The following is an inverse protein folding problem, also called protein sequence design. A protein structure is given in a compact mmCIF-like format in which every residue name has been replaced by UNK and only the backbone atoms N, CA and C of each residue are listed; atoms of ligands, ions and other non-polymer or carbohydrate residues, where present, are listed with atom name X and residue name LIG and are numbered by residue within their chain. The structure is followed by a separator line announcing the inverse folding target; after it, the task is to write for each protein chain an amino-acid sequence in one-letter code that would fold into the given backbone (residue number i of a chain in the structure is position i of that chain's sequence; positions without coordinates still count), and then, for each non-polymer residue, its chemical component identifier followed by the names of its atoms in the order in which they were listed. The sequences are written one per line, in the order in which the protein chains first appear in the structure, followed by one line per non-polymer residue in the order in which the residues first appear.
data_IF_548787108268
#
_entry.id   IF_548787108268
#
_cell.length_a   1.000
_cell.length_b   1.000
_cell.length_c   1.000
_cell.angle_alpha   90.00
_cell.angle_beta   90.00
_cell.angle_gamma   90.00
#
_symmetry.space_group_name_H-M   'P 1'
#
loop_
_entity.id
_entity.type
_entity.pdbx_description
1 polymer ?
#
# COMPACT_ATOMS: atom_id res chain seq x y z
N UNK A 1 6.46 5.08 40.49
CA UNK A 1 5.40 4.81 40.18
C UNK A 1 4.71 4.00 39.33
N UNK A 2 5.07 3.26 38.71
CA UNK A 2 4.37 2.72 37.28
C UNK A 2 3.08 2.77 37.42
N UNK A 3 2.41 3.47 36.51
CA UNK A 3 1.21 3.68 36.39
C UNK A 3 0.66 2.09 35.94
N UNK A 4 -0.32 1.70 36.35
CA UNK A 4 -0.77 0.00 36.42
C UNK A 4 -2.17 0.40 35.18
N UNK A 5 -1.49 0.07 34.00
CA UNK A 5 -2.34 -0.14 33.07
C UNK A 5 -3.37 -0.77 33.05
N UNK A 6 -4.74 -0.17 33.54
CA UNK A 6 -6.07 -0.43 33.55
C UNK A 6 -6.19 -0.77 32.15
N UNK A 7 -7.17 -1.40 31.93
CA UNK A 7 -8.14 -1.91 30.57
C UNK A 7 -9.03 -0.28 30.00
N UNK A 8 -9.18 -0.03 31.27
CA UNK A 8 -10.18 1.66 31.46
C UNK A 8 -9.69 2.58 30.54
N UNK A 9 -8.32 3.08 30.86
CA UNK A 9 -7.82 3.98 30.47
C UNK A 9 -7.15 3.53 28.65
N UNK A 10 -6.91 4.90 27.94
CA UNK A 10 -6.93 4.46 26.55
C UNK A 10 -5.63 5.45 26.59
N UNK A 11 -4.95 4.53 26.23
CA UNK A 11 -3.20 5.19 25.88
C UNK A 11 -2.91 6.07 24.66
N UNK A 12 -2.60 7.06 25.18
CA UNK A 12 -1.69 7.71 23.72
C UNK A 12 -1.04 7.35 22.91
N UNK A 13 -1.30 6.91 21.40
CA UNK A 13 0.06 5.86 20.85
C UNK A 13 0.09 7.34 20.37
N UNK A 14 0.90 8.20 20.51
CA UNK A 14 1.66 9.38 19.31
C UNK A 14 3.13 9.14 19.87
N UNK A 15 3.11 7.65 18.51
CA UNK A 15 4.95 7.67 18.05
C UNK A 15 5.46 8.30 16.56
N UNK A 16 6.34 9.25 17.29
CA UNK A 16 7.01 9.37 16.33
C UNK A 16 7.76 8.88 15.02
N UNK A 17 7.66 8.87 13.79
CA UNK A 17 8.46 8.15 12.81
C UNK A 17 10.09 8.49 13.18
N UNK A 18 10.93 7.40 13.56
CA UNK A 18 12.22 7.88 13.15
C UNK A 18 12.89 7.42 12.29
N UNK A 19 13.24 8.02 11.43
CA UNK A 19 13.23 7.74 10.36
C UNK A 19 14.76 7.43 9.93
N UNK A 20 15.96 7.91 11.04
CA UNK A 20 16.63 7.07 11.11
C UNK A 20 17.36 5.96 11.37
N UNK A 21 16.14 5.41 12.41
CA UNK A 21 16.27 3.61 12.80
C UNK A 21 15.58 2.77 12.08
N UNK A 22 14.72 3.72 10.62
CA UNK A 22 14.26 2.84 9.43
C UNK A 22 15.83 3.07 8.59
N UNK A 23 16.62 4.25 8.37
CA UNK A 23 17.84 3.54 7.54
C UNK A 23 18.78 2.43 7.98
N UNK A 24 19.21 2.46 9.09
CA UNK A 24 19.67 1.61 10.23
C UNK A 24 19.24 0.09 9.35
N UNK A 25 17.85 -0.30 9.83
CA UNK A 25 17.71 -1.27 8.81
C UNK A 25 17.72 -1.53 6.91
N UNK A 26 17.56 -0.09 6.47
CA UNK A 26 18.13 -0.69 5.10
C UNK A 26 19.79 -1.22 4.65
N UNK A 27 20.31 -0.57 5.63
CA UNK A 27 21.78 -1.53 5.62
C UNK A 27 21.22 -3.13 5.36
N UNK A 28 20.63 -4.02 5.80
CA UNK A 28 20.77 -5.54 5.60
C UNK A 28 19.75 -5.31 4.23
N UNK A 29 19.39 -4.45 3.45
CA UNK A 29 19.52 -4.19 1.81
C UNK A 29 20.53 -3.87 0.62
N UNK A 30 21.79 -4.04 1.75
CA UNK A 30 22.43 -3.65 0.58
C UNK A 30 23.41 -5.05 0.53
N UNK A 31 23.51 -5.58 0.96
CA UNK A 31 24.02 -7.07 0.48
C UNK A 31 23.06 -7.64 -1.04
N UNK A 32 22.07 -7.16 -1.58
CA UNK A 32 21.09 -7.83 -2.46
C UNK A 32 20.90 -6.75 -3.09
N UNK A 33 21.18 -5.82 -3.51
CA UNK A 33 21.33 -4.03 -3.78
C UNK A 33 21.34 -4.56 -5.14
N UNK A 34 22.21 -5.69 -5.91
CA UNK A 34 22.22 -5.98 -7.17
C UNK A 34 21.19 -6.66 -7.93
N UNK A 35 20.34 -7.63 -7.17
CA UNK A 35 19.03 -7.93 -7.33
C UNK A 35 18.14 -6.81 -7.19
N UNK A 36 18.15 -6.06 -6.63
CA UNK A 36 16.95 -4.55 -6.20
C UNK A 36 16.79 -3.76 -7.56
N UNK A 37 18.63 -3.40 -7.81
CA UNK A 37 18.48 -2.93 -9.62
C UNK A 37 18.11 -3.68 -10.63
N UNK A 38 18.26 -5.36 -10.40
CA UNK A 38 17.93 -5.57 -11.61
C UNK A 38 16.25 -6.08 -11.86
N UNK A 39 15.39 -6.09 -10.37
CA UNK A 39 14.19 -6.02 -10.09
C UNK A 39 13.72 -4.30 -10.84
N UNK A 40 14.05 -3.39 -10.46
CA UNK A 40 13.99 -2.35 -11.15
C UNK A 40 14.40 -2.06 -12.47
N UNK A 41 15.15 -2.24 -13.12
CA UNK A 41 15.47 -2.85 -14.51
C UNK A 41 14.01 -3.28 -15.55
N UNK A 42 13.78 -4.63 -14.91
CA UNK A 42 12.19 -5.25 -14.82
C UNK A 42 11.32 -4.42 -14.96
N UNK A 43 11.00 -3.52 -14.14
CA UNK A 43 10.07 -2.49 -13.51
C UNK A 43 9.51 -1.63 -14.53
N UNK A 44 10.88 -1.37 -14.83
CA UNK A 44 11.17 0.09 -16.26
C UNK A 44 10.87 -0.31 -17.53
N UNK A 45 11.33 -1.67 -17.91
CA UNK A 45 10.32 -2.21 -18.86
C UNK A 45 9.11 -2.55 -19.54
N UNK A 46 8.66 -2.96 -17.73
CA UNK A 46 7.18 -3.29 -17.82
C UNK A 46 6.23 -1.92 -17.93
N UNK A 47 7.02 -1.04 -17.05
CA UNK A 47 6.40 0.40 -17.18
C UNK A 47 6.33 1.00 -18.55
N UNK A 48 7.37 0.33 -19.44
CA UNK A 48 7.14 0.89 -20.67
C UNK A 48 6.35 0.02 -21.74
N UNK A 49 5.91 -1.32 -21.17
CA UNK A 49 5.03 -1.99 -22.17
C UNK A 49 3.69 -1.28 -21.77
N UNK A 50 3.59 -0.92 -19.98
CA UNK A 50 2.14 -0.51 -19.87
C UNK A 50 1.68 1.31 -20.95
N UNK A 51 2.90 1.53 -21.19
CA UNK A 51 3.02 2.94 -21.79
C UNK A 51 2.25 2.43 -23.64
N UNK A 52 3.51 1.47 -24.23
CA UNK A 52 3.15 1.24 -25.67
C UNK A 52 1.46 0.59 -25.54
N UNK A 53 1.17 0.02 -25.01
CA UNK A 53 -0.32 -0.68 -24.97
C UNK A 53 -1.61 0.35 -25.37
N UNK A 54 -2.17 1.52 -24.79
CA UNK A 54 -2.48 2.56 -25.35
C UNK A 54 -2.02 3.43 -26.33
N UNK A 55 -0.66 3.83 -26.64
CA UNK A 55 -0.25 4.20 -28.37
C UNK A 55 -0.74 2.94 -29.36
N UNK A 56 -0.33 1.58 -28.92
CA UNK A 56 -0.34 0.86 -29.92
C UNK A 56 -2.13 1.22 -30.42
N UNK A 57 -3.20 1.04 -29.71
CA UNK A 57 -4.41 1.22 -30.00
C UNK A 57 -4.89 2.51 -30.32
N UNK A 58 -4.36 3.64 -30.40
CA UNK A 58 -4.39 4.86 -30.56
C UNK A 58 -4.11 4.84 -32.17
N UNK A 59 -2.80 3.94 -32.84
CA UNK A 59 -2.46 3.79 -33.92
C UNK A 59 -3.73 2.89 -34.58
N UNK A 60 -3.60 1.67 -33.96
CA UNK A 60 -4.95 0.95 -34.61
C UNK A 60 -6.15 1.46 -35.03
N UNK A 61 -7.03 2.77 -33.88
CA UNK A 61 -8.34 3.30 -34.35
C UNK A 61 -8.11 4.35 -35.46
N UNK A 62 -7.14 4.94 -35.43
CA UNK A 62 -6.60 6.22 -36.37
C UNK A 62 -6.07 5.83 -37.45
N UNK A 63 -5.64 4.95 -37.92
CA UNK A 63 -4.76 4.50 -38.98
C UNK A 63 -4.96 3.25 -39.62
N UNK A 64 -5.29 2.04 -38.87
CA UNK A 64 -5.02 1.00 -39.03
C UNK A 64 -6.57 0.15 -39.69
N UNK A 65 -7.94 1.09 -38.97
CA UNK A 65 -8.93 0.18 -39.06
C UNK A 65 -9.98 1.43 -40.32
N UNK A 66 -9.62 2.20 -40.45
CA UNK A 66 -10.28 3.31 -41.49
C UNK A 66 -9.30 2.96 -42.79
N UNK A 67 -8.04 2.65 -42.67
CA UNK A 67 -7.31 2.16 -43.71
C UNK A 67 -8.12 0.60 -44.40
N UNK A 68 -8.56 -0.14 -43.47
CA UNK A 68 -9.58 -1.36 -43.59
C UNK A 68 -8.15 -2.59 -43.83
N UNK A 69 -6.94 -2.13 -43.45
CA UNK A 69 -5.67 -3.21 -43.38
C UNK A 69 -6.00 -4.59 -42.39
N UNK A 70 -6.17 -5.22 -42.92
CA UNK A 70 -6.62 -6.48 -41.94
C UNK A 70 -4.73 -7.03 -41.60
N UNK A 71 -4.06 -7.13 -42.67
CA UNK A 71 -2.95 -7.31 -42.09
C UNK A 71 -1.98 -6.60 -41.19
N UNK A 72 -2.08 -5.74 -41.33
CA UNK A 72 -1.57 -4.72 -40.35
C UNK A 72 -2.05 -4.51 -38.92
N UNK A 73 -3.65 -5.02 -39.00
CA UNK A 73 -4.47 -5.22 -37.99
C UNK A 73 -4.39 -6.50 -37.13
N UNK A 74 -4.19 -7.38 -37.54
CA UNK A 74 -3.61 -8.67 -36.99
C UNK A 74 -2.15 -8.52 -36.78
N UNK A 75 -1.05 -7.95 -37.59
CA UNK A 75 0.47 -7.88 -36.86
C UNK A 75 0.42 -7.19 -35.57
N UNK A 76 -0.60 -5.93 -35.53
CA UNK A 76 -0.14 -5.03 -34.09
C UNK A 76 -1.22 -5.73 -32.82
N UNK A 77 -2.65 -6.72 -33.08
CA UNK A 77 -3.10 -7.34 -32.32
C UNK A 77 -2.21 -8.74 -31.45
N UNK A 78 -1.04 -9.30 -32.57
CA UNK A 78 -0.03 -10.20 -32.41
C UNK A 78 1.17 -9.31 -31.68
N UNK A 79 1.43 -8.17 -31.50
CA UNK A 79 2.50 -7.17 -30.90
C UNK A 79 2.02 -7.66 -29.61
N UNK A 80 0.40 -7.09 -29.02
CA UNK A 80 0.01 -6.38 -27.92
C UNK A 80 -0.68 -8.35 -27.00
N UNK A 81 -0.50 -9.02 -27.77
CA UNK A 81 -0.59 -10.34 -27.15
C UNK A 81 0.64 -10.86 -26.65
N UNK A 82 1.76 -10.54 -27.24
CA UNK A 82 2.98 -10.91 -27.11
C UNK A 82 3.35 -9.98 -26.17
N UNK A 83 3.51 -8.53 -26.05
CA UNK A 83 3.39 -7.43 -25.35
C UNK A 83 3.06 -7.98 -23.77
N UNK A 84 1.90 -8.10 -23.31
CA UNK A 84 0.89 -8.36 -22.31
C UNK A 84 1.73 -9.95 -21.89
N UNK A 85 1.98 -10.87 -22.45
CA UNK A 85 2.14 -12.06 -22.20
C UNK A 85 3.28 -12.03 -21.36
N UNK A 86 4.92 -11.06 -21.90
CA UNK A 86 6.21 -10.26 -21.56
C UNK A 86 5.95 -9.64 -20.02
N UNK A 87 4.88 -8.77 -20.15
CA UNK A 87 4.10 -8.04 -18.85
C UNK A 87 3.87 -9.34 -18.03
N UNK A 88 2.93 -10.07 -18.32
CA UNK A 88 2.73 -10.98 -16.96
C UNK A 88 3.86 -11.54 -16.66
N UNK A 89 4.81 -12.28 -17.39
CA UNK A 89 5.75 -12.66 -16.84
C UNK A 89 6.90 -12.31 -16.35
N UNK A 90 6.94 -10.62 -16.14
CA UNK A 90 7.80 -9.40 -15.71
C UNK A 90 6.98 -9.50 -14.46
N UNK A 91 5.80 -9.33 -14.34
CA UNK A 91 5.04 -9.48 -13.18
C UNK A 91 5.31 -10.44 -12.16
N UNK A 92 5.31 -11.48 -12.86
CA UNK A 92 5.62 -12.67 -11.82
C UNK A 92 7.14 -13.00 -11.53
N UNK A 93 7.84 -12.82 -12.59
CA UNK A 93 9.28 -12.67 -11.91
C UNK A 93 10.01 -11.26 -11.07
N UNK A 94 9.41 -10.32 -10.85
CA UNK A 94 9.34 -9.39 -9.87
C UNK A 94 9.06 -10.19 -8.58
N UNK A 95 7.51 -10.11 -8.39
CA UNK A 95 6.70 -10.59 -7.65
C UNK A 95 7.34 -11.88 -6.66
N UNK A 96 8.43 -12.66 -7.24
CA UNK A 96 8.80 -13.78 -6.92
C UNK A 96 10.55 -13.14 -6.27
N UNK A 97 11.06 -12.48 -6.98
CA UNK A 97 12.25 -11.86 -6.69
C UNK A 97 12.51 -10.48 -5.64
N UNK A 98 11.18 -10.11 -5.54
CA UNK A 98 10.99 -9.13 -4.20
C UNK A 98 10.97 -9.80 -2.71
N UNK A 99 9.91 -11.20 -3.51
CA UNK A 99 9.45 -11.94 -1.97
C UNK A 99 11.09 -12.43 -1.89
N UNK A 100 11.70 -13.16 -2.58
CA UNK A 100 13.02 -13.65 -2.58
C UNK A 100 14.17 -12.84 -1.49
N UNK A 101 14.34 -11.44 -2.23
CA UNK A 101 15.15 -10.39 -1.57
C UNK A 101 14.17 -10.25 0.14
N UNK A 102 13.04 -9.80 0.18
CA UNK A 102 12.09 -9.80 1.20
C UNK A 102 13.17 -11.40 2.49
N UNK A 103 12.88 -12.63 2.11
CA UNK A 103 12.97 -13.10 3.20
C UNK A 103 14.57 -13.80 3.36
N UNK A 104 15.30 -13.43 2.44
CA UNK A 104 17.20 -13.21 2.48
C UNK A 104 17.31 -12.10 3.43
N UNK A 105 16.51 -10.79 3.67
CA UNK A 105 16.88 -9.73 4.39
C UNK A 105 16.11 -10.45 5.79
N UNK A 106 15.36 -10.82 6.03
CA UNK A 106 14.96 -11.77 7.02
C UNK A 106 15.46 -12.59 7.94
N UNK A 107 15.90 -13.63 6.63
CA UNK A 107 17.19 -14.48 7.51
C UNK A 107 18.34 -13.80 8.15
N UNK A 108 18.46 -12.90 7.38
CA UNK A 108 19.75 -12.08 8.04
C UNK A 108 19.46 -11.16 9.09
N UNK A 109 18.06 -10.23 9.51
CA UNK A 109 17.86 -10.03 10.69
C UNK A 109 18.15 -11.18 11.65
N UNK A 110 17.45 -12.05 11.28
CA UNK A 110 16.73 -13.11 12.36
C UNK A 110 18.15 -13.69 13.21
N UNK A 111 18.95 -13.95 12.21
CA UNK A 111 20.55 -14.11 12.27
C UNK A 111 21.04 -13.44 13.25
N UNK A 112 21.16 -11.89 13.14
CA UNK A 112 21.75 -11.34 13.92
C UNK A 112 21.38 -10.66 15.24
N UNK A 113 19.76 -10.88 15.20
CA UNK A 113 18.76 -10.88 16.37
C UNK A 113 18.99 -11.81 17.48
N UNK A 114 19.18 -13.16 16.62
CA UNK A 114 19.60 -14.42 17.76
C UNK A 114 20.82 -14.56 18.35
N UNK A 115 21.61 -14.05 17.49
CA UNK A 115 23.07 -13.90 17.84
C UNK A 115 23.50 -13.05 19.14
N UNK A 116 22.44 -11.59 19.18
CA UNK A 116 22.69 -10.94 20.25
C UNK A 116 21.93 -10.63 21.33
N UNK A 117 20.74 -11.29 21.18
CA UNK A 117 19.79 -11.92 22.81
C UNK A 117 20.70 -12.98 23.06
N UNK A 118 21.69 -13.82 22.41
CA UNK A 118 22.35 -14.64 23.32
C UNK A 118 23.82 -14.34 24.09
N UNK A 119 24.08 -12.93 23.54
CA UNK A 119 25.13 -12.13 24.57
C UNK A 119 24.52 -11.14 25.56
N UNK A 120 22.96 -11.20 25.80
CA UNK A 120 22.69 -10.44 26.80
C UNK A 120 22.80 -11.14 28.13
N UNK A 121 22.69 -10.47 29.44
CA UNK A 121 22.83 -10.27 30.38
C UNK A 121 21.57 -11.40 30.52
N UNK A 122 21.59 -11.77 31.63
CA UNK A 122 20.56 -12.60 32.69
C UNK A 122 19.72 -11.60 33.36
N UNK A 123 20.15 -10.34 33.94
CA UNK A 123 19.03 -9.26 33.81
C UNK A 123 18.27 -9.03 32.55
N UNK A 124 18.41 -9.04 31.50
CA UNK A 124 17.67 -8.63 30.75
C UNK A 124 16.21 -9.26 30.33
N UNK A 125 16.37 -10.85 31.30
CA UNK A 125 15.81 -12.00 30.57
C UNK A 125 14.69 -11.56 31.98
N UNK A 126 15.37 -11.86 33.04
CA UNK A 126 14.66 -11.34 34.29
C UNK A 126 13.70 -10.65 34.62
N UNK A 127 14.04 -9.30 33.76
CA UNK A 127 13.10 -7.91 34.29
C UNK A 127 11.77 -7.99 33.05
N UNK A 128 12.21 -9.00 31.87
CA UNK A 128 10.76 -8.69 30.96
C UNK A 128 10.32 -9.80 30.37
N UNK A 129 9.00 -10.49 30.55
CA UNK A 129 8.30 -11.23 29.81
C UNK A 129 8.85 -11.80 28.54
N UNK A 130 8.98 -13.30 28.44
CA UNK A 130 9.82 -14.05 27.42
C UNK A 130 8.76 -14.00 26.45
N UNK A 131 7.40 -14.15 25.99
CA UNK A 131 6.59 -13.28 25.06
C UNK A 131 6.83 -12.13 24.54
N UNK A 132 7.44 -11.33 25.22
CA UNK A 132 7.84 -9.80 24.43
C UNK A 132 9.10 -10.13 23.76
N UNK A 133 9.86 -10.85 23.93
CA UNK A 133 10.63 -11.33 23.20
C UNK A 133 10.76 -11.75 21.86
N UNK A 134 9.72 -12.88 22.14
CA UNK A 134 9.63 -13.65 20.99
C UNK A 134 8.63 -12.63 20.11
N UNK A 135 7.97 -11.87 20.35
CA UNK A 135 7.22 -11.17 19.50
C UNK A 135 8.10 -10.01 18.94
N UNK A 136 8.86 -9.55 19.17
CA UNK A 136 10.01 -8.79 19.01
C UNK A 136 10.67 -9.43 17.69
N UNK A 137 11.21 -10.55 17.92
CA UNK A 137 11.68 -11.16 17.36
C UNK A 137 11.58 -11.85 16.34
N UNK A 138 10.12 -12.71 16.13
CA UNK A 138 9.55 -13.08 14.86
C UNK A 138 8.50 -12.14 14.22
N UNK A 139 7.54 -11.24 15.23
CA UNK A 139 6.03 -10.54 14.56
C UNK A 139 6.96 -8.72 13.70
N UNK A 140 8.40 -8.42 14.60
CA UNK A 140 8.12 -6.82 14.11
C UNK A 140 9.30 -7.17 13.28
N UNK A 141 10.04 -7.99 13.12
CA UNK A 141 11.28 -8.11 11.71
C UNK A 141 10.59 -8.59 10.62
N UNK A 142 9.48 -9.40 10.80
CA UNK A 142 8.61 -9.40 9.61
C UNK A 142 7.87 -8.50 8.60
N UNK A 143 7.47 -7.66 9.83
CA UNK A 143 6.81 -6.34 9.51
C UNK A 143 8.16 -5.34 8.37
N UNK A 144 8.90 -5.06 9.49
CA UNK A 144 10.07 -4.50 8.97
C UNK A 144 10.69 -5.21 7.66
N UNK A 145 10.81 -6.38 7.48
CA UNK A 145 11.01 -6.74 6.60
C UNK A 145 10.46 -7.10 5.04
N UNK A 146 8.99 -6.92 5.67
CA UNK A 146 8.03 -6.87 4.47
C UNK A 146 8.12 -5.11 3.75
N UNK A 147 7.59 -4.34 4.40
CA UNK A 147 7.93 -3.10 4.32
C UNK A 147 8.99 -2.53 3.87
N UNK A 148 10.37 -3.25 3.78
CA UNK A 148 11.53 -2.06 3.03
C UNK A 148 11.83 -3.48 1.69
N UNK A 149 11.37 -4.75 1.54
CA UNK A 149 11.61 -5.17 0.54
C UNK A 149 10.57 -4.74 -0.44
N UNK A 150 8.83 -5.00 -0.50
CA UNK A 150 7.87 -5.28 -1.07
C UNK A 150 7.56 -4.10 -1.33
N UNK A 151 7.37 -2.88 -0.10
CA UNK A 151 6.87 -1.75 0.48
C UNK A 151 7.58 -0.17 -0.60
N UNK A 152 8.89 -0.82 -0.13
CA UNK A 152 9.69 0.10 -0.86
C UNK A 152 9.89 0.15 -2.39
N UNK A 153 9.51 -1.00 -2.85
CA UNK A 153 9.94 -1.76 -4.17
C UNK A 153 8.65 -1.18 -5.08
N UNK A 154 7.57 -1.54 -4.49
CA UNK A 154 5.83 -1.36 -5.28
C UNK A 154 6.25 0.64 -5.10
N UNK A 155 6.26 0.77 -4.48
CA UNK A 155 6.53 2.99 -4.28
C UNK A 155 7.60 3.11 -5.55
N UNK A 156 8.74 2.45 -5.42
CA UNK A 156 9.40 3.07 -6.70
C UNK A 156 9.53 2.67 -8.11
N UNK A 157 8.11 1.46 -8.60
CA UNK A 157 7.80 1.06 -9.40
C UNK A 157 6.60 1.93 -9.94
N UNK A 158 5.56 2.12 -9.14
CA UNK A 158 4.24 3.02 -9.25
C UNK A 158 4.80 4.41 -9.28
N UNK A 159 5.79 5.23 -9.09
CA UNK A 159 6.34 6.36 -9.44
C UNK A 159 6.83 6.60 -10.55
N UNK A 160 7.78 5.47 -10.68
CA UNK A 160 8.68 5.39 -11.78
C UNK A 160 7.47 5.27 -13.46
N UNK A 161 6.38 4.15 -12.93
CA UNK A 161 5.18 4.19 -14.21
C UNK A 161 4.53 5.79 -14.29
N UNK A 162 4.55 6.04 -13.53
CA UNK A 162 3.64 7.20 -13.29
C UNK A 162 4.48 8.67 -13.89
N UNK A 163 5.64 8.40 -13.65
CA UNK A 163 6.77 9.30 -14.81
C UNK A 163 6.59 8.93 -15.67
N UNK A 164 6.62 7.86 -16.41
CA UNK A 164 6.71 7.55 -17.67
C UNK A 164 5.68 8.05 -18.51
N UNK A 165 4.48 7.65 -17.90
CA UNK A 165 3.14 7.68 -18.49
C UNK A 165 3.13 9.30 -18.73
N UNK A 166 3.23 10.00 -17.39
CA UNK A 166 3.28 11.58 -18.06
C UNK A 166 3.88 12.02 -18.94
N UNK A 167 5.13 12.02 -18.80
CA UNK A 167 6.31 11.97 -19.86
C UNK A 167 5.67 11.91 -21.23
N UNK A 168 5.28 10.37 -21.66
CA UNK A 168 4.41 10.24 -22.94
C UNK A 168 2.91 10.79 -23.24
N UNK A 169 2.43 11.35 -22.40
CA UNK A 169 1.12 12.27 -22.34
C UNK A 169 1.66 13.62 -22.66
N UNK A 170 2.36 14.43 -21.93
CA UNK A 170 3.19 15.32 -22.70
C UNK A 170 3.70 15.49 -24.24
N UNK A 171 4.17 14.42 -24.30
CA UNK A 171 4.80 14.05 -25.88
C UNK A 171 3.54 13.88 -26.85
N UNK A 172 2.45 13.09 -26.69
CA UNK A 172 1.65 12.82 -27.32
C UNK A 172 0.30 14.22 -27.62
N UNK A 173 0.01 15.07 -26.69
CA UNK A 173 -0.43 15.76 -26.89
C UNK A 173 -0.50 17.08 -25.10
N UNK A 174 0.49 17.87 -25.30
CA UNK A 174 0.36 18.93 -24.07
C UNK A 174 -0.75 19.40 -23.35
N UNK A 175 -1.99 19.63 -24.07
CA UNK A 175 -3.18 20.78 -23.82
C UNK A 175 -3.68 19.14 -23.14
N UNK A 176 -4.06 18.26 -24.09
CA UNK A 176 -4.86 17.15 -23.50
C UNK A 176 -4.14 16.50 -21.89
N UNK A 177 -2.70 16.46 -21.89
CA UNK A 177 -2.19 16.26 -21.05
C UNK A 177 -2.56 17.02 -19.57
N UNK A 178 -2.41 18.39 -19.53
CA UNK A 178 -2.80 19.55 -18.38
C UNK A 178 -4.12 19.47 -18.35
N UNK A 179 -4.58 18.78 -18.96
CA UNK A 179 -6.45 19.22 -18.41
C UNK A 179 -6.71 17.70 -18.43
N UNK A 180 -6.26 16.37 -18.40
CA UNK A 180 -6.23 15.09 -17.67
C UNK A 180 -5.08 15.53 -16.56
N UNK A 181 -4.55 16.37 -15.56
CA UNK A 181 -4.18 16.46 -14.29
C UNK A 181 -5.00 17.37 -13.62
N UNK A 182 -5.70 18.01 -14.07
CA UNK A 182 -6.62 19.24 -13.94
C UNK A 182 -7.30 18.31 -12.44
N UNK A 183 -7.46 17.53 -12.42
CA UNK A 183 -8.29 16.71 -10.84
C UNK A 183 -7.73 15.83 -10.22
N UNK A 184 -6.29 15.67 -10.57
CA UNK A 184 -5.07 15.22 -9.84
C UNK A 184 -5.03 15.83 -8.77
N UNK A 185 -4.99 17.14 -8.17
CA UNK A 185 -5.00 17.99 -6.86
C UNK A 185 -6.34 17.35 -5.95
N UNK A 186 -7.41 17.27 -6.46
CA UNK A 186 -8.44 16.44 -5.67
C UNK A 186 -8.28 15.43 -5.69
N UNK A 187 -7.89 14.57 -6.32
CA UNK A 187 -7.49 12.85 -5.69
C UNK A 187 -6.36 12.98 -4.88
N UNK A 188 -5.14 13.61 -4.82
CA UNK A 188 -4.81 13.88 -3.53
C UNK A 188 -5.57 14.36 -2.58
N UNK A 189 -5.94 15.58 -2.76
CA UNK A 189 -6.64 15.85 -1.45
C UNK A 189 -7.73 14.94 -0.95
N UNK A 190 -8.42 14.11 -1.45
CA UNK A 190 -9.13 13.28 -0.96
C UNK A 190 -8.53 11.70 -0.74
N UNK A 191 -7.46 11.64 -0.62
CA UNK A 191 -6.47 9.99 -0.40
C UNK A 191 -6.03 11.00 1.17
N UNK A 192 -5.50 11.60 0.91
CA UNK A 192 -4.68 12.25 2.41
C UNK A 192 -5.70 12.98 3.38
N UNK A 193 -6.94 13.34 2.70
CA UNK A 193 -8.02 13.13 3.97
C UNK A 193 -8.50 12.23 4.41
N UNK A 194 -9.01 11.50 3.73
CA UNK A 194 -9.27 10.44 4.08
C UNK A 194 -8.24 9.46 4.79
N UNK A 195 -7.09 9.29 4.73
CA UNK A 195 -5.92 9.16 5.50
C UNK A 195 -6.16 9.72 7.13
N UNK A 196 -6.51 10.89 7.14
CA UNK A 196 -6.31 11.45 8.08
C UNK A 196 -6.99 11.11 9.28
N UNK A 197 -8.26 10.91 8.69
CA UNK A 197 -9.54 10.08 9.26
C UNK A 197 -9.26 8.75 9.39
N UNK A 198 -8.74 7.83 8.67
CA UNK A 198 -8.86 6.67 8.63
C UNK A 198 -7.68 6.08 10.18
N UNK A 199 -6.76 7.33 10.11
CA UNK A 199 -5.80 7.18 10.85
C UNK A 199 -5.87 7.30 12.64
N UNK A 200 -6.97 8.50 12.58
CA UNK A 200 -8.18 8.36 13.72
C UNK A 200 -8.56 7.13 14.41
N UNK A 201 -9.16 6.89 13.86
CA UNK A 201 -10.58 5.59 13.50
C UNK A 201 -9.66 4.27 13.94
N UNK A 202 -8.16 3.92 13.16
CA UNK A 202 -7.49 2.64 13.59
C UNK A 202 -6.32 3.39 14.71
N UNK A 203 -6.19 4.56 15.48
CA UNK A 203 -6.06 4.84 16.70
C UNK A 203 -6.90 4.22 18.04
N UNK A 204 -8.15 4.43 17.54
CA UNK A 204 -9.39 4.36 18.56
C UNK A 204 -9.50 2.79 18.38
N UNK A 205 -9.78 2.27 17.20
CA UNK A 205 -9.68 0.57 17.29
C UNK A 205 -8.72 0.07 18.15
N UNK A 206 -7.71 0.46 18.30
CA UNK A 206 -6.44 -0.24 18.46
C UNK A 206 -6.57 -0.45 19.72
N UNK A 207 -6.50 0.99 20.59
CA UNK A 207 -7.30 1.39 22.25
C UNK A 207 -8.13 0.20 22.88
N UNK A 208 -9.22 0.25 21.86
CA UNK A 208 -10.04 -0.72 22.56
C UNK A 208 -9.98 -2.31 21.89
N UNK A 209 -9.03 -2.66 21.35
CA UNK A 209 -8.54 -4.01 21.07
C UNK A 209 -7.26 -4.19 22.36
N UNK A 210 -6.55 -3.38 22.75
CA UNK A 210 -5.34 -3.02 23.29
C UNK A 210 -6.06 -3.59 24.92
N UNK A 211 -7.47 -3.03 25.26
CA UNK A 211 -8.47 -3.07 26.87
C UNK A 211 -9.17 -3.98 26.58
N UNK A 212 -9.56 -4.51 25.74
CA UNK A 212 -10.26 -6.52 25.60
C UNK A 212 -8.87 -7.22 25.36
N UNK A 213 -7.68 -6.73 25.12
CA UNK A 213 -6.79 -7.87 25.45
C UNK A 213 -6.33 -8.01 26.84
N UNK A 214 -6.37 -6.84 27.34
CA UNK A 214 -5.80 -7.31 28.74
C UNK A 214 -6.79 -7.36 29.91
N UNK A 215 -8.71 -7.24 29.47
CA UNK A 215 -8.98 -7.82 30.19
C UNK A 215 -9.49 -9.49 30.10
N UNK A 216 -8.99 -9.87 28.83
CA UNK A 216 -8.75 -11.26 28.54
C UNK A 216 -8.04 -11.94 29.55
N UNK A 217 -6.91 -10.75 29.42
CA UNK A 217 -5.32 -11.76 30.41
C UNK A 217 -5.78 -11.71 31.79
N UNK A 218 -6.52 -10.79 32.26
CA UNK A 218 -6.46 -10.85 33.75
C UNK A 218 -8.07 -11.50 33.90
N UNK A 219 -8.72 -11.96 33.04
CA UNK A 219 -10.05 -12.53 33.33
C UNK A 219 -9.38 -14.30 32.75
N UNK A 220 -8.11 -14.46 32.61
CA UNK A 220 -8.02 -16.32 32.54
C UNK A 220 -7.17 -15.91 33.61
N UNK A 221 -6.21 -15.13 33.71
CA UNK A 221 -5.05 -15.11 35.11
C UNK A 221 -5.93 -15.40 36.52
N UNK A 222 -7.57 -14.63 36.39
CA UNK A 222 -8.36 -14.71 37.97
C UNK A 222 -9.15 -15.76 37.94
N UNK A 223 -9.06 -16.16 36.91
CA UNK A 223 -10.73 -17.39 36.85
C UNK A 223 -10.90 -17.96 38.12
N UNK A 224 -9.78 -18.91 38.71
CA UNK A 224 -9.71 -19.15 39.99
C UNK A 224 -10.75 -18.31 40.90
N UNK A 225 -10.53 -17.14 41.01
CA UNK A 225 -11.31 -16.31 42.06
C UNK A 225 -12.61 -16.04 41.05
N UNK A 226 -12.67 -15.82 40.08
CA UNK A 226 -14.13 -15.78 39.71
C UNK A 226 -14.83 -17.15 39.98
N UNK A 227 -14.62 -17.67 39.72
CA UNK A 227 -15.06 -19.34 39.81
C UNK A 227 -15.32 -19.38 41.70
N UNK A 228 -14.73 -19.40 42.75
CA UNK A 228 -15.15 -19.41 44.20
C UNK A 228 -15.88 -18.21 44.39
N UNK A 229 -15.75 -16.91 43.87
CA UNK A 229 -16.83 -15.92 43.74
C UNK A 229 -18.25 -15.89 42.85
N UNK A 230 -18.45 -17.04 42.09
CA UNK A 230 -19.06 -17.09 41.61
C UNK A 230 -19.59 -15.80 40.53
N UNK A 231 -18.76 -15.66 40.52
CA UNK A 231 -18.85 -14.21 39.51
C UNK A 231 -18.95 -14.50 38.04
N UNK A 232 -18.86 -15.66 37.45
CA UNK A 232 -18.77 -15.81 36.17
C UNK A 232 -19.56 -14.83 34.75
N UNK A 233 -20.67 -14.51 35.11
CA UNK A 233 -22.15 -13.63 34.46
C UNK A 233 -21.58 -12.43 34.77
N UNK A 234 -21.49 -12.00 35.80
CA UNK A 234 -20.63 -10.45 35.51
C UNK A 234 -19.36 -10.18 34.69
N UNK A 235 -18.79 -11.34 34.39
CA UNK A 235 -17.21 -11.08 34.06
C UNK A 235 -17.59 -11.21 32.30
N UNK A 236 -18.20 -11.98 31.90
CA UNK A 236 -19.10 -12.29 30.72
C UNK A 236 -20.14 -10.67 30.32
N UNK A 237 -20.94 -10.14 31.27
CA UNK A 237 -21.42 -9.14 30.93
C UNK A 237 -20.25 -7.83 30.75
N UNK A 238 -19.00 -7.91 31.24
CA UNK A 238 -17.74 -6.80 30.99
C UNK A 238 -17.33 -7.20 29.75
N UNK A 239 -17.43 -8.58 29.25
CA UNK A 239 -16.61 -8.69 28.09
C UNK A 239 -17.65 -8.36 26.99
N UNK A 240 -18.84 -8.69 27.34
CA UNK A 240 -19.66 -8.37 26.17
C UNK A 240 -19.46 -6.82 25.20
N UNK A 241 -19.61 -5.94 26.83
CA UNK A 241 -19.30 -4.55 26.87
C UNK A 241 -18.10 -3.96 26.11
N UNK A 242 -16.99 -5.07 25.87
CA UNK A 242 -15.68 -4.50 25.80
C UNK A 242 -15.70 -4.47 24.44
N UNK A 243 -16.44 -6.22 23.95
CA UNK A 243 -16.44 -6.81 22.94
C UNK A 243 -17.09 -6.15 21.93
N UNK A 244 -18.35 -5.01 22.33
CA UNK A 244 -19.12 -4.27 21.31
C UNK A 244 -18.04 -2.85 21.56
N UNK A 245 -17.58 -3.08 22.40
CA UNK A 245 -16.75 -1.14 22.07
C UNK A 245 -15.99 -1.37 21.38
N UNK A 246 -15.32 -2.72 20.96
CA UNK A 246 -14.22 -3.06 19.52
C UNK A 246 -14.90 -2.96 18.71
N UNK A 247 -16.05 -3.98 18.38
CA UNK A 247 -16.93 -3.71 17.26
C UNK A 247 -17.40 -2.60 16.98
N UNK A 248 -18.05 -1.82 17.61
CA UNK A 248 -18.26 -0.21 17.17
C UNK A 248 -17.54 0.23 16.69
N UNK A 249 -16.17 0.29 17.32
CA UNK A 249 -15.03 1.33 16.90
C UNK A 249 -14.18 0.35 14.94
N UNK A 250 -14.82 -1.16 15.19
CA UNK A 250 -13.94 -1.56 14.13
C UNK A 250 -15.22 -1.07 12.91
N UNK A 251 -16.33 -0.98 13.17
CA UNK A 251 -17.50 -1.23 12.38
C UNK A 251 -16.89 0.74 11.65
N UNK A 252 -17.05 1.50 12.50
CA UNK A 252 -16.42 3.08 12.49
C UNK A 252 -15.16 2.94 10.81
N UNK A 253 -14.27 2.24 11.61
CA UNK A 253 -12.95 1.85 11.00
C UNK A 253 -13.12 1.62 9.25
N UNK A 254 -14.27 0.84 9.51
CA UNK A 254 -14.48 0.21 8.09
C UNK A 254 -15.63 0.80 7.04
N UNK A 255 -16.76 2.07 7.58
CA UNK A 255 -16.90 2.85 7.05
C UNK A 255 -16.24 3.76 6.33
N UNK A 256 -14.88 4.06 6.79
CA UNK A 256 -14.45 5.26 6.53
C UNK A 256 -13.53 4.63 5.42
N UNK A 257 -12.95 3.06 6.31
CA UNK A 257 -11.95 2.63 4.90
C UNK A 257 -12.69 2.18 3.56
N UNK A 258 -14.05 1.70 3.37
CA UNK A 258 -14.85 1.65 2.39
C UNK A 258 -15.18 2.62 1.90
N UNK A 259 -14.96 3.95 1.74
CA UNK A 259 -14.71 5.44 1.29
C UNK A 259 -13.83 5.21 0.28
N UNK A 260 -13.13 4.81 0.76
CA UNK A 260 -11.43 5.10 -0.40
C UNK A 260 -11.62 4.85 -1.86
N UNK A 261 -12.21 3.92 -2.00
CA UNK A 261 -12.64 2.93 -3.50
C UNK A 261 -13.40 3.99 -3.94
N UNK A 262 -14.56 4.14 -3.77
CA UNK A 262 -15.64 4.57 -4.36
C UNK A 262 -15.34 6.23 -4.43
N UNK A 263 -14.99 7.01 -3.64
CA UNK A 263 -14.32 8.29 -3.94
C UNK A 263 -13.04 8.47 -5.45
N UNK A 264 -11.88 7.49 -5.33
CA UNK A 264 -11.02 7.05 -5.96
C UNK A 264 -11.80 6.89 -7.59
N UNK A 265 -12.51 6.31 -7.65
CA UNK A 265 -13.24 5.57 -8.71
C UNK A 265 -14.33 6.57 -9.07
N UNK A 266 -15.28 7.58 -8.44
CA UNK A 266 -15.54 8.67 -8.90
C UNK A 266 -14.63 9.85 -9.74
N UNK A 267 -13.54 9.72 -8.57
CA UNK A 267 -12.55 11.08 -9.42
C UNK A 267 -12.02 10.84 -10.74
N UNK A 268 -11.87 9.08 -10.59
CA UNK A 268 -11.57 8.69 -12.02
C UNK A 268 -12.26 8.70 -13.33
N UNK A 269 -13.81 8.59 -13.20
CA UNK A 269 -15.10 8.47 -13.91
C UNK A 269 -14.86 10.24 -14.09
N UNK A 270 -14.89 11.17 -13.56
CA UNK A 270 -15.15 12.56 -14.08
C UNK A 270 -14.05 12.80 -14.78
N UNK A 271 -13.11 12.26 -14.63
CA UNK A 271 -11.47 12.76 -15.53
C UNK A 271 -11.58 12.24 -16.68
N UNK A 272 -12.11 10.91 -16.74
CA UNK A 272 -12.55 10.60 -18.46
C UNK A 272 -13.17 10.78 -18.75
N UNK A 273 -14.43 11.45 -18.17
CA UNK A 273 -15.69 12.45 -18.66
C UNK A 273 -15.43 13.20 -19.15
N UNK A 274 -14.41 14.05 -17.87
CA UNK A 274 -13.10 15.62 -18.66
C UNK A 274 -12.81 15.18 -19.81
N UNK A 275 -11.63 14.44 -19.96
CA UNK A 275 -11.15 14.19 -21.32
C UNK A 275 -12.03 13.92 -22.45
N UNK A 276 -12.97 13.53 -22.11
CA UNK A 276 -13.73 13.24 -23.71
C UNK A 276 -14.29 14.54 -23.96
N UNK A 277 -14.93 15.03 -22.66
CA UNK A 277 -15.49 16.15 -22.93
C UNK A 277 -14.67 17.37 -23.31
N UNK A 278 -13.08 17.85 -23.15
CA UNK A 278 -12.20 18.91 -23.58
C UNK A 278 -12.12 18.02 -24.97
N UNK A 279 -11.65 17.02 -25.48
CA UNK A 279 -11.78 16.19 -26.81
C UNK A 279 -12.13 16.47 -28.05
N UNK A 280 -13.61 16.22 -27.50
CA UNK A 280 -14.65 16.41 -28.43
C UNK A 280 -15.30 17.37 -28.48
N UNK A 281 -15.28 18.29 -27.56
CA UNK A 281 -15.49 19.87 -27.97
C UNK A 281 -14.76 20.73 -28.62
N UNK A 282 -13.30 20.32 -28.45
CA UNK A 282 -11.93 21.40 -29.13
C UNK A 282 -11.93 22.05 -28.04
N UNK A 283 -12.59 22.09 -26.58
CA UNK A 283 -12.05 23.27 -25.94
C UNK A 283 -10.70 23.49 -25.30
N UNK A 284 -10.16 25.12 -25.28
CA UNK A 284 -8.75 25.11 -25.10
C UNK A 284 -8.38 25.16 -26.74
N UNK A 285 -8.20 24.83 -27.81
CA UNK A 285 -8.04 24.60 -28.88
C UNK A 285 -6.95 23.27 -29.13
N UNK A 286 -7.91 22.21 -27.87
CA UNK A 286 -7.67 21.02 -28.64
C UNK A 286 -8.36 20.05 -29.47
N UNK A 287 -7.53 19.99 -30.47
CA UNK A 287 -7.52 19.29 -31.62
C UNK A 287 -7.49 17.57 -31.94
N UNK A 288 -7.94 16.36 -31.77
CA UNK A 288 -7.34 15.44 -30.88
C UNK A 288 -8.08 14.30 -31.81
N UNK A 289 -7.49 13.23 -32.34
CA UNK A 289 -8.23 11.71 -32.67
C UNK A 289 -8.95 10.85 -31.89
N UNK A 290 -9.87 10.77 -32.32
CA UNK A 290 -10.65 9.48 -31.70
C UNK A 290 -9.53 8.58 -30.82
N UNK A 291 -8.47 7.96 -31.48
CA UNK A 291 -7.22 7.46 -30.91
C UNK A 291 -6.10 7.55 -30.07
N UNK A 292 -6.61 8.87 -30.07
CA UNK A 292 -6.00 10.18 -28.88
C UNK A 292 -6.31 10.05 -27.48
N UNK A 293 -8.03 9.86 -27.51
CA UNK A 293 -8.98 10.14 -26.41
C UNK A 293 -8.68 9.20 -26.02
N UNK A 294 -9.29 7.76 -26.42
CA UNK A 294 -8.69 6.30 -25.67
C UNK A 294 -7.78 6.31 -25.49
N UNK A 295 -6.10 6.36 -26.01
CA UNK A 295 -5.26 6.05 -25.60
C UNK A 295 -5.08 7.23 -24.19
N UNK A 296 -5.47 8.04 -24.05
CA UNK A 296 -5.30 9.45 -22.72
C UNK A 296 -6.46 8.91 -22.07
N UNK A 297 -7.45 8.06 -21.75
CA UNK A 297 -8.25 7.09 -20.80
C UNK A 297 -7.54 5.97 -20.05
N UNK A 298 -6.66 5.54 -20.91
CA UNK A 298 -5.42 4.32 -20.98
C UNK A 298 -4.79 5.17 -19.66
N UNK A 299 -4.08 5.90 -20.17
CA UNK A 299 -2.93 6.71 -19.26
C UNK A 299 -3.45 7.14 -18.13
N UNK A 300 -4.57 7.69 -17.71
CA UNK A 300 -5.48 7.97 -17.05
C UNK A 300 -5.40 7.15 -15.93
N UNK A 301 -6.16 6.14 -16.34
CA UNK A 301 -5.97 4.94 -15.47
C UNK A 301 -4.69 4.50 -14.64
N UNK A 302 -3.42 4.68 -15.11
CA UNK A 302 -2.44 4.46 -14.31
C UNK A 302 -1.87 5.85 -13.24
N UNK A 303 -2.55 6.64 -12.97
CA UNK A 303 -2.39 7.55 -12.52
C UNK A 303 -2.69 7.01 -10.61
N UNK A 304 -3.65 6.01 -10.52
CA UNK A 304 -4.30 5.99 -9.03
C UNK A 304 -3.29 5.29 -8.49
N UNK A 305 -2.96 4.37 -8.68
CA UNK A 305 -1.78 3.65 -8.57
C UNK A 305 -0.78 3.65 -7.23
N UNK A 306 -0.05 4.97 -7.93
CA UNK A 306 1.03 5.89 -6.93
C UNK A 306 0.34 6.39 -6.30
N UNK A 307 -0.47 6.99 -6.04
CA UNK A 307 -1.06 7.66 -4.84
C UNK A 307 -1.31 6.99 -3.90
N UNK A 308 -2.07 5.72 -4.24
CA UNK A 308 -2.58 4.75 -3.15
C UNK A 308 -1.46 3.95 -2.56
N UNK A 309 -0.33 3.68 -3.44
CA UNK A 309 0.85 3.17 -2.88
C UNK A 309 1.56 3.85 -2.00
N UNK A 310 1.28 5.16 -2.60
CA UNK A 310 2.60 6.13 -1.41
C UNK A 310 2.02 5.84 0.18
N UNK A 311 0.66 6.35 -0.25
CA UNK A 311 -0.42 6.19 0.69
C UNK A 311 -0.49 4.67 1.77
N UNK A 312 -0.17 4.04 1.05
CA UNK A 312 -0.14 2.34 2.01
C UNK A 312 1.40 2.32 2.68
N UNK A 313 1.93 2.69 1.54
CA UNK A 313 3.40 2.81 2.38
C UNK A 313 3.89 3.86 3.42
N UNK A 314 2.98 4.64 3.49
CA UNK A 314 3.41 5.59 4.38
C UNK A 314 2.65 4.86 5.36
N UNK A 315 1.94 4.49 5.61
CA UNK A 315 1.15 3.73 6.96
C UNK A 315 1.59 2.47 7.35
N UNK A 316 2.16 1.77 6.51
CA UNK A 316 3.34 0.90 7.08
C UNK A 316 4.33 1.06 7.78
N UNK A 317 5.01 2.29 7.37
CA UNK A 317 5.94 2.71 7.76
C UNK A 317 5.78 3.08 9.65
N UNK A 318 4.68 3.88 9.25
CA UNK A 318 4.12 4.32 10.81
C UNK A 318 3.94 2.89 11.34
N UNK A 319 3.39 1.67 11.17
CA UNK A 319 2.98 0.47 11.82
C UNK A 319 4.63 -0.25 12.45
N UNK A 320 5.73 0.42 11.57
CA UNK A 320 6.59 -0.42 11.87
C UNK A 320 7.47 0.50 12.72
N UNK A 321 7.32 1.42 12.89
CA UNK A 321 8.00 2.71 14.08
C UNK A 321 7.18 2.46 15.39
N UNK A 322 6.13 2.16 15.64
CA UNK A 322 5.62 1.62 16.70
C UNK A 322 6.07 0.06 17.55
#
# INVERSE_FOLDING_TARGET
MAQRNTFRDDEDLEEKINMRDLARVGVYLKPYMARVVWILIVVAAMGCINVVEPYLTKIMIDSVIPAKNLALLGELVALLAVLIVIYEFGLRYRTVEITRVGQFMLKDMRRDLFTHIQTLPFSYFDSRPHGKILIRVVNYVNTLSDTLSSGLVNVISDVFTFFITLVVMFVVDWRLALYSLALFPLLIAWVLGLQHFQRRAYQVLSNKQSNLNAFIHESIAGVKTTQTFAREDTQFRTFQEQQGAVRSAWMRTVHIQTLMWPGIQTISVMTIAFIYYVGVTGFGGVDVTTGVLIAFVGYANNFWNPVISIGNFYNQLITCSA
#
